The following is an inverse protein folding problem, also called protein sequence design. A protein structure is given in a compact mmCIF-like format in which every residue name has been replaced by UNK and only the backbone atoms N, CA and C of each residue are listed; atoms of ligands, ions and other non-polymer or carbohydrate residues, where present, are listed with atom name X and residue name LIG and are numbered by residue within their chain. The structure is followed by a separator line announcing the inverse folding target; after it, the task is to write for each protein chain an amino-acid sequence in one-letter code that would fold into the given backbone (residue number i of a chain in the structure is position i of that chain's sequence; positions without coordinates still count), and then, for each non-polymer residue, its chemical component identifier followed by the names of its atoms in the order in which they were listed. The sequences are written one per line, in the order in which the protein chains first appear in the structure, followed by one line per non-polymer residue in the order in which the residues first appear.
data_IF_686127652600
#
_entry.id   IF_686127652600
#
_cell.length_a   1.000
_cell.length_b   1.000
_cell.length_c   1.000
_cell.angle_alpha   90.00
_cell.angle_beta   90.00
_cell.angle_gamma   90.00
#
_symmetry.space_group_name_H-M   'P 1'
#
loop_
_entity.id
_entity.type
_entity.pdbx_description
1 polymer ?
#
# COMPACT_ATOMS: atom_id res chain seq x y z
N UNK A 1 -18.10 -28.75 2.73
CA UNK A 1 -18.44 -27.19 1.65
C UNK A 1 -17.08 -26.51 1.64
N UNK A 2 -16.34 -26.82 0.74
CA UNK A 2 -15.01 -25.75 0.56
C UNK A 2 -15.10 -24.42 0.37
N UNK A 3 -14.29 -23.44 0.54
CA UNK A 3 -13.75 -22.39 1.02
C UNK A 3 -14.29 -21.82 -0.52
N UNK A 4 -13.59 -22.37 -1.65
CA UNK A 4 -14.36 -22.17 -2.92
C UNK A 4 -15.55 -22.26 -3.41
N UNK A 5 -16.39 -23.49 -2.51
CA UNK A 5 -17.58 -22.89 -3.02
C UNK A 5 -18.63 -21.99 -2.20
N UNK A 6 -18.42 -21.59 -1.47
CA UNK A 6 -18.78 -20.69 -0.66
C UNK A 6 -18.56 -19.36 -1.09
N UNK A 7 -17.20 -18.69 -1.50
CA UNK A 7 -17.41 -17.96 -2.32
C UNK A 7 -18.07 -18.06 -3.73
N UNK A 8 -18.41 -18.97 -4.54
CA UNK A 8 -19.29 -18.76 -5.22
C UNK A 8 -20.56 -18.45 -5.67
N UNK A 9 -21.27 -19.18 -4.31
CA UNK A 9 -22.62 -19.11 -3.92
C UNK A 9 -22.72 -17.87 -3.40
N UNK A 10 -21.34 -16.61 -2.74
CA UNK A 10 -21.71 -16.17 -2.81
C UNK A 10 -21.80 -14.59 -4.16
N UNK A 11 -21.09 -14.74 -4.60
CA UNK A 11 -20.60 -13.75 -5.60
C UNK A 11 -22.11 -14.11 -6.76
N UNK A 12 -22.45 -15.30 -7.19
CA UNK A 12 -23.85 -15.45 -7.52
C UNK A 12 -24.96 -14.53 -6.84
N UNK A 13 -25.02 -14.27 -6.01
CA UNK A 13 -25.77 -13.86 -5.15
C UNK A 13 -26.31 -12.37 -5.02
N UNK A 14 -25.08 -11.70 -5.56
CA UNK A 14 -24.61 -10.33 -5.60
C UNK A 14 -24.79 -8.94 -6.61
N UNK A 15 -25.03 -8.13 -6.24
CA UNK A 15 -25.38 -7.35 -7.21
C UNK A 15 -24.05 -6.95 -8.73
N UNK A 16 -23.79 -6.95 -9.68
CA UNK A 16 -23.42 -5.84 -10.39
C UNK A 16 -22.32 -5.33 -10.18
N UNK A 17 -22.36 -3.94 -9.43
CA UNK A 17 -21.60 -2.94 -8.90
C UNK A 17 -20.58 -3.60 -7.60
N UNK A 18 -20.89 -4.69 -7.02
CA UNK A 18 -20.06 -5.22 -5.89
C UNK A 18 -19.64 -6.41 -6.71
N UNK A 19 -19.71 -7.06 -8.04
CA UNK A 19 -18.69 -7.70 -8.19
C UNK A 19 -17.37 -7.16 -8.76
N UNK A 20 -17.88 -6.08 -9.34
CA UNK A 20 -16.50 -5.28 -9.73
C UNK A 20 -15.52 -5.17 -8.73
N UNK A 21 -16.40 -4.37 -7.84
CA UNK A 21 -15.25 -4.39 -6.08
C UNK A 21 -14.19 -5.65 -5.77
N UNK A 22 -15.09 -6.74 -5.63
CA UNK A 22 -14.52 -8.31 -6.04
C UNK A 22 -13.70 -8.69 -6.85
N UNK A 23 -13.97 -8.22 -8.29
CA UNK A 23 -12.81 -8.62 -9.77
C UNK A 23 -11.64 -7.72 -9.06
N UNK A 24 -11.87 -6.47 -8.51
CA UNK A 24 -10.47 -5.36 -8.29
C UNK A 24 -9.86 -5.86 -7.31
N UNK A 25 -10.65 -6.71 -6.39
CA UNK A 25 -9.83 -7.30 -4.80
C UNK A 25 -9.31 -8.68 -5.10
N UNK A 26 -9.69 -9.43 -6.02
CA UNK A 26 -9.23 -10.90 -6.41
C UNK A 26 -7.88 -10.49 -7.43
N UNK A 27 -7.77 -9.42 -8.29
CA UNK A 27 -7.06 -9.29 -8.87
C UNK A 27 -5.69 -8.64 -7.93
N UNK A 28 -6.17 -7.44 -6.75
CA UNK A 28 -5.02 -7.67 -5.76
C UNK A 28 -4.29 -8.39 -5.21
N UNK A 29 -5.59 -9.30 -4.55
CA UNK A 29 -4.54 -10.60 -4.07
C UNK A 29 -3.67 -11.45 -4.89
N UNK A 30 -3.81 -11.25 -6.04
CA UNK A 30 -3.11 -12.40 -7.15
C UNK A 30 -1.80 -11.59 -7.66
N UNK A 31 -2.28 -9.97 -7.67
CA UNK A 31 -0.69 -9.21 -7.81
C UNK A 31 0.36 -9.54 -6.43
N UNK A 32 -0.33 -9.27 -5.10
CA UNK A 32 0.15 -9.52 -3.86
C UNK A 32 0.72 -11.03 -3.44
N UNK A 33 0.11 -12.05 -3.89
CA UNK A 33 0.81 -13.18 -3.84
C UNK A 33 1.44 -13.20 -5.24
N UNK A 34 1.58 -12.80 -6.31
CA UNK A 34 2.52 -13.29 -7.26
C UNK A 34 3.69 -12.92 -6.74
N UNK A 35 4.79 -14.34 -6.39
CA UNK A 35 6.11 -14.17 -6.00
C UNK A 35 6.64 -13.61 -7.54
N UNK A 36 7.49 -12.60 -7.33
CA UNK A 36 7.88 -11.62 -8.13
C UNK A 36 9.25 -12.93 -8.73
N UNK A 37 8.67 -13.53 -10.31
CA UNK A 37 9.43 -13.63 -11.24
C UNK A 37 10.26 -12.63 -12.13
N UNK A 38 10.28 -11.50 -11.06
CA UNK A 38 10.63 -9.90 -12.30
C UNK A 38 12.10 -10.15 -12.46
N UNK A 39 12.52 -11.22 -13.70
CA UNK A 39 13.25 -10.73 -14.51
C UNK A 39 13.67 -8.89 -14.37
N UNK A 40 15.16 -9.37 -13.83
CA UNK A 40 15.74 -8.09 -13.91
C UNK A 40 15.91 -6.97 -15.48
N UNK A 41 14.62 -6.00 -15.53
CA UNK A 41 15.09 -5.28 -16.61
C UNK A 41 13.87 -4.56 -15.99
N UNK A 42 14.31 -3.24 -14.88
CA UNK A 42 13.97 -2.09 -15.11
C UNK A 42 14.51 -1.63 -13.76
N UNK A 43 15.76 -1.18 -14.22
CA UNK A 43 16.72 -0.44 -12.93
C UNK A 43 16.52 0.46 -13.15
N UNK A 44 14.99 1.31 -11.58
CA UNK A 44 16.76 1.53 -10.97
C UNK A 44 16.32 1.67 -9.36
N UNK A 45 17.15 0.49 -8.74
CA UNK A 45 17.48 -0.04 -7.77
C UNK A 45 18.78 0.96 -7.21
N UNK A 46 18.47 2.45 -6.80
CA UNK A 46 19.37 3.06 -6.48
C UNK A 46 20.01 3.30 -5.24
N UNK A 47 21.37 2.36 -4.83
CA UNK A 47 21.25 2.48 -2.87
C UNK A 47 21.64 4.14 -2.76
N UNK A 48 21.25 4.00 -1.40
CA UNK A 48 20.85 5.56 -0.58
C UNK A 48 22.14 6.04 -0.14
N UNK A 49 22.40 6.19 -1.41
CA UNK A 49 23.72 7.73 -1.25
C UNK A 49 23.26 8.35 -2.95
N UNK A 50 22.46 9.25 -2.98
CA UNK A 50 22.17 9.59 -3.83
C UNK A 50 22.08 11.32 -2.74
N UNK A 51 22.68 12.40 -2.90
CA UNK A 51 22.36 14.03 -2.21
C UNK A 51 21.55 14.34 -3.31
N UNK A 52 19.76 14.19 -3.00
CA UNK A 52 18.79 15.00 -3.30
C UNK A 52 19.39 16.11 -2.90
N UNK A 53 19.59 16.63 -3.80
CA UNK A 53 19.80 18.13 -3.72
C UNK A 53 18.46 18.90 -3.71
N UNK A 54 17.65 18.75 -2.58
CA UNK A 54 15.97 19.32 -2.66
C UNK A 54 16.20 20.83 -2.77
N UNK A 55 16.18 21.39 -3.91
CA UNK A 55 16.51 22.43 -4.90
C UNK A 55 15.29 23.81 -4.10
N UNK A 56 13.93 22.87 -3.82
CA UNK A 56 12.97 23.15 -3.44
C UNK A 56 11.86 22.24 -2.36
N UNK A 57 11.61 22.66 -1.47
CA UNK A 57 10.65 22.19 -0.36
C UNK A 57 8.91 21.86 -0.80
N UNK A 58 8.74 22.21 -2.07
CA UNK A 58 7.66 22.00 -1.94
C UNK A 58 6.91 20.34 -2.28
N UNK A 59 5.62 21.11 -1.70
CA UNK A 59 4.83 19.30 -1.52
C UNK A 59 4.84 18.44 -3.52
N UNK A 60 5.22 19.33 -4.15
CA UNK A 60 5.15 18.77 -5.58
C UNK A 60 6.57 17.66 -5.75
N UNK A 61 7.65 17.74 -4.90
CA UNK A 61 8.58 17.23 -5.05
C UNK A 61 8.91 15.61 -4.10
N UNK A 62 7.59 15.50 -3.74
CA UNK A 62 7.52 14.49 -2.85
C UNK A 62 6.62 13.43 -3.96
N UNK A 63 5.74 13.81 -4.87
CA UNK A 63 5.45 12.91 -5.57
C UNK A 63 5.67 11.86 -6.02
N UNK A 64 7.31 11.74 -6.33
CA UNK A 64 8.52 11.29 -6.97
C UNK A 64 8.31 9.83 -6.10
N UNK A 65 8.17 10.24 -4.67
CA UNK A 65 7.98 9.22 -3.68
C UNK A 65 7.01 7.84 -3.28
N UNK A 66 5.41 9.10 -3.71
CA UNK A 66 4.62 8.10 -3.63
C UNK A 66 4.45 6.77 -4.18
N UNK A 67 4.11 5.84 -3.18
CA UNK A 67 4.00 4.47 -3.33
C UNK A 67 5.25 3.52 -3.25
N UNK A 68 6.64 4.68 -2.77
CA UNK A 68 7.79 3.41 -2.74
C UNK A 68 7.87 3.70 -0.83
N UNK A 69 6.73 4.45 -0.32
CA UNK A 69 6.59 4.63 1.01
C UNK A 69 6.36 2.76 1.62
N UNK A 70 7.97 2.06 2.36
CA UNK A 70 7.92 1.19 3.46
C UNK A 70 7.51 1.30 4.55
N UNK A 71 7.03 0.88 5.23
CA UNK A 71 6.91 0.59 6.48
C UNK A 71 5.43 0.12 7.05
N UNK A 72 5.59 -0.81 8.04
CA UNK A 72 4.23 -1.41 8.85
C UNK A 72 4.40 -0.54 10.39
N UNK A 73 4.99 0.17 10.53
CA UNK A 73 4.88 0.81 11.79
C UNK A 73 4.10 1.97 12.17
N UNK A 74 3.34 2.97 11.08
CA UNK A 74 2.67 3.11 11.60
C UNK A 74 1.69 3.72 12.59
N UNK A 75 0.76 2.38 12.63
CA UNK A 75 0.21 2.51 14.51
C UNK A 75 1.10 2.56 15.34
N UNK A 76 2.74 2.18 15.30
CA UNK A 76 3.59 2.23 16.33
C UNK A 76 3.67 3.75 16.91
N UNK A 77 4.27 4.13 15.28
CA UNK A 77 4.79 5.63 15.13
C UNK A 77 3.48 6.47 16.23
N UNK A 78 1.97 6.50 15.25
CA UNK A 78 1.19 7.30 16.17
C UNK A 78 1.00 6.53 17.60
N UNK A 79 1.14 5.51 18.05
CA UNK A 79 0.77 5.58 19.11
C UNK A 79 2.16 6.64 20.11
N UNK A 80 3.53 6.23 20.09
CA UNK A 80 4.54 6.80 20.30
C UNK A 80 4.32 8.60 20.63
N UNK A 81 3.37 8.72 19.04
CA UNK A 81 3.15 10.67 19.18
C UNK A 81 1.86 11.03 19.92
N UNK A 82 1.04 9.75 20.30
CA UNK A 82 -0.36 10.09 21.40
C UNK A 82 0.55 9.86 22.85
N UNK A 83 1.65 9.22 23.21
CA UNK A 83 2.00 9.17 24.49
C UNK A 83 2.99 10.31 25.04
N UNK A 84 3.64 10.60 23.55
CA UNK A 84 4.79 12.05 24.20
C UNK A 84 4.81 13.06 23.65
N UNK A 85 3.18 13.50 23.00
CA UNK A 85 2.61 14.72 22.93
C UNK A 85 2.41 15.55 24.27
N UNK A 86 2.71 17.11 23.92
CA UNK A 86 2.22 17.64 25.61
C UNK A 86 0.85 17.59 25.69
N UNK A 87 0.50 17.53 26.88
CA UNK A 87 -0.92 17.98 26.70
C UNK A 87 -1.14 19.75 26.48
N UNK A 88 -2.03 19.99 25.70
CA UNK A 88 -2.81 21.16 25.61
C UNK A 88 -3.84 21.20 26.38
N UNK A 89 -3.42 22.55 27.02
CA UNK A 89 -4.34 23.21 28.33
C UNK A 89 -5.25 23.91 27.68
N UNK A 90 -6.50 24.25 27.93
CA UNK A 90 -7.71 24.99 26.87
C UNK A 90 -7.90 26.22 28.14
#
# INVERSE_FOLDING_TARGET
MTIKEQINQEIEKLPEPLLQEILDFIQFLQSKHQPENISANNQVSQPLTAEHNFTNSTAEDLLEFVGSWEGSDIRECLQLVHESRMQIEF
#
